data_IF_542789353995
#
_entry.id   IF_542789353995
#
_cell.length_a   1.000
_cell.length_b   1.000
_cell.length_c   1.000
_cell.angle_alpha   90.00
_cell.angle_beta   90.00
_cell.angle_gamma   90.00
#
_symmetry.space_group_name_H-M   'P 1'
#
loop_
_entity.id
_entity.type
_entity.pdbx_description
1 polymer ?
#
# COMPACT_ATOMS: atom_id res chain seq x y z
N UNK A 1 -8.65 8.58 -8.24
CA UNK A 1 -8.17 7.88 -9.17
C UNK A 1 -6.64 8.05 -9.15
N UNK A 2 -5.78 7.26 -8.84
CA UNK A 2 -4.24 7.81 -8.27
C UNK A 2 -4.08 7.56 -9.82
N UNK A 3 -2.98 8.44 -10.05
CA UNK A 3 -2.07 7.79 -11.77
C UNK A 3 -1.30 7.08 -11.56
N UNK A 4 -0.29 5.96 -12.22
CA UNK A 4 -0.50 5.11 -11.88
C UNK A 4 1.61 4.87 -12.95
N UNK A 5 2.57 4.74 -12.08
CA UNK A 5 3.86 4.59 -12.42
C UNK A 5 4.43 3.47 -12.49
N UNK A 6 4.58 2.38 -13.52
CA UNK A 6 4.59 1.02 -13.26
C UNK A 6 6.48 0.34 -13.65
N UNK A 7 7.12 0.07 -12.73
CA UNK A 7 8.51 -0.18 -13.08
C UNK A 7 8.33 -1.88 -12.72
N UNK A 8 9.46 -2.50 -13.72
CA UNK A 8 9.07 -3.70 -13.87
C UNK A 8 10.85 -4.35 -13.08
N UNK A 9 11.85 -3.42 -13.01
CA UNK A 9 12.72 -3.62 -11.91
C UNK A 9 12.50 -3.61 -10.61
N UNK A 10 13.10 -4.56 -9.88
CA UNK A 10 12.59 -5.55 -8.77
C UNK A 10 13.69 -5.03 -7.79
N UNK A 11 15.07 -4.68 -8.43
CA UNK A 11 16.05 -4.16 -7.59
C UNK A 11 15.87 -3.05 -6.39
N UNK A 12 16.49 -3.22 -5.40
CA UNK A 12 16.26 -2.30 -4.37
C UNK A 12 16.99 -1.13 -4.74
N UNK A 13 18.01 -0.88 -5.46
CA UNK A 13 18.90 -0.19 -5.20
C UNK A 13 18.39 1.37 -5.86
N UNK A 14 17.23 1.42 -6.37
CA UNK A 14 17.11 2.71 -7.24
C UNK A 14 16.26 3.49 -6.77
N UNK A 15 16.55 4.00 -5.15
CA UNK A 15 15.73 4.96 -4.55
C UNK A 15 16.61 6.47 -4.48
N UNK A 16 17.84 6.19 -5.73
CA UNK A 16 18.26 7.71 -5.70
C UNK A 16 17.47 9.06 -5.85
N UNK A 17 17.97 9.77 -5.24
CA UNK A 17 16.98 11.07 -4.34
C UNK A 17 15.95 11.50 -4.16
N UNK A 18 15.66 9.93 -3.88
CA UNK A 18 14.41 9.82 -2.85
C UNK A 18 14.72 10.47 -1.36
N UNK A 19 13.14 10.99 -1.50
CA UNK A 19 12.73 11.48 0.23
C UNK A 19 12.09 10.56 1.08
N UNK A 20 12.19 10.61 2.41
CA UNK A 20 11.31 9.83 3.51
C UNK A 20 10.86 10.92 4.40
N UNK A 21 9.68 10.57 5.01
CA UNK A 21 9.41 11.18 6.13
C UNK A 21 8.80 10.03 7.32
N UNK A 22 8.49 10.87 8.53
CA UNK A 22 7.98 9.70 9.87
C UNK A 22 6.80 10.81 9.98
N UNK A 23 5.27 9.94 10.09
CA UNK A 23 4.03 10.48 10.38
C UNK A 23 3.26 9.75 11.16
N UNK A 24 2.35 10.35 12.07
CA UNK A 24 1.60 9.79 12.70
C UNK A 24 0.42 9.73 12.27
N UNK A 25 -0.25 8.42 11.89
CA UNK A 25 -2.07 8.46 11.02
C UNK A 25 -2.80 7.78 12.11
N UNK A 26 -4.14 8.18 11.39
CA UNK A 26 -5.11 7.63 12.45
C UNK A 26 -5.01 6.25 13.01
N UNK A 27 -4.47 5.12 12.24
CA UNK A 27 -4.08 3.84 12.56
C UNK A 27 -2.68 3.50 13.52
N UNK A 28 -2.06 4.83 13.25
CA UNK A 28 -0.42 4.73 14.62
C UNK A 28 0.68 5.08 13.15
N UNK A 29 1.85 4.80 13.43
CA UNK A 29 3.12 5.79 12.85
C UNK A 29 2.93 5.16 11.78
N UNK A 30 3.83 5.50 11.20
CA UNK A 30 3.96 5.65 9.65
C UNK A 30 5.09 6.10 8.94
N UNK A 31 5.96 5.67 7.61
CA UNK A 31 6.85 5.73 7.04
C UNK A 31 6.42 6.11 5.63
N UNK A 32 7.12 7.35 4.97
CA UNK A 32 6.48 7.48 3.50
C UNK A 32 7.75 7.54 3.04
N UNK A 33 8.19 6.64 1.33
CA UNK A 33 9.24 7.63 0.37
C UNK A 33 8.43 7.71 -0.45
N UNK A 34 9.25 8.75 -1.06
CA UNK A 34 8.74 9.37 -2.46
C UNK A 34 9.88 9.68 -3.33
N UNK A 35 9.70 9.88 -4.95
CA UNK A 35 10.64 10.84 -5.38
C UNK A 35 9.89 11.55 -6.24
N UNK A 36 10.67 11.77 -7.11
CA UNK A 36 10.02 12.99 -8.47
C UNK A 36 8.98 12.18 -9.32
N UNK A 37 9.13 10.42 -9.61
CA UNK A 37 8.28 9.56 -10.08
C UNK A 37 6.80 9.41 -9.42
N UNK A 38 6.82 9.47 -8.09
CA UNK A 38 5.43 9.13 -6.97
C UNK A 38 5.99 8.52 -5.80
N UNK A 39 5.15 8.15 -5.27
CA UNK A 39 5.32 7.24 -3.94
C UNK A 39 5.58 5.82 -3.87
N UNK A 40 6.30 5.87 -3.46
CA UNK A 40 7.50 4.44 -3.31
C UNK A 40 6.76 3.79 -2.78
N UNK A 41 7.03 3.72 -1.37
CA UNK A 41 6.79 3.15 -0.40
C UNK A 41 5.53 4.08 0.74
N UNK A 42 5.25 3.16 1.65
CA UNK A 42 4.07 3.56 3.03
C UNK A 42 4.19 2.45 4.11
N UNK A 43 5.14 2.42 4.54
CA UNK A 43 4.89 1.55 5.54
C UNK A 43 4.44 1.26 7.50
N UNK A 44 3.68 0.91 7.73
CA UNK A 44 3.28 1.52 9.07
C UNK A 44 4.07 0.60 10.14
N UNK A 45 5.10 1.56 10.26
CA UNK A 45 6.36 0.96 11.66
C UNK A 45 6.81 2.80 12.10
N UNK A 46 7.13 2.37 13.22
CA UNK A 46 8.08 3.49 13.62
C UNK A 46 9.41 4.25 13.00
N UNK A 47 10.18 3.07 12.46
CA UNK A 47 11.20 3.18 12.28
C UNK A 47 10.88 2.71 10.13
N UNK A 48 11.91 3.95 9.46
CA UNK A 48 12.37 3.12 8.27
C UNK A 48 12.25 2.28 7.79
N UNK A 49 11.96 1.57 6.55
CA UNK A 49 12.77 0.52 5.96
C UNK A 49 14.34 0.60 5.75
N UNK A 50 14.83 -0.56 6.15
CA UNK A 50 15.78 -0.58 5.65
C UNK A 50 16.54 -0.06 3.93
N UNK A 51 17.18 0.74 3.77
CA UNK A 51 17.33 1.49 2.40
C UNK A 51 18.93 1.09 2.50
N UNK A 52 19.44 -0.08 2.19
CA UNK A 52 20.82 0.32 2.22
C UNK A 52 21.51 0.60 0.87
N UNK A 53 22.42 1.32 0.96
CA UNK A 53 22.98 2.14 -0.41
C UNK A 53 21.90 3.18 -1.19
N UNK A 54 21.08 3.89 -0.77
CA UNK A 54 20.37 5.15 -1.12
C UNK A 54 20.73 6.45 -0.42
N UNK A 55 20.99 7.62 -0.53
CA UNK A 55 21.41 8.47 -0.33
C UNK A 55 19.46 8.95 -0.42
N UNK A 56 19.22 8.99 0.63
CA UNK A 56 17.79 9.59 0.72
C UNK A 56 17.39 11.20 1.75
N UNK A 57 17.01 11.67 1.39
CA UNK A 57 16.84 12.66 2.51
C UNK A 57 15.76 12.92 3.41
N UNK A 58 15.42 13.49 4.09
CA UNK A 58 14.61 13.30 5.66
C UNK A 58 13.76 14.40 5.29
N UNK A 59 12.37 14.53 5.01
CA UNK A 59 11.10 15.50 5.00
C UNK A 59 10.05 15.26 5.88
N UNK A 60 9.80 15.11 7.02
CA UNK A 60 8.84 14.85 7.52
C UNK A 60 7.06 15.66 7.30
N UNK A 61 7.54 16.83 7.29
CA UNK A 61 6.83 17.90 6.68
C UNK A 61 5.72 18.05 5.47
N UNK A 62 6.37 17.13 4.64
CA UNK A 62 6.05 16.85 3.26
C UNK A 62 5.49 15.44 3.65
N UNK A 63 5.71 14.79 4.16
CA UNK A 63 5.61 13.61 4.31
C UNK A 63 4.20 13.91 5.03
N UNK A 64 4.09 14.45 6.35
CA UNK A 64 3.01 14.96 6.98
C UNK A 64 1.57 15.05 5.92
N UNK A 65 1.40 16.47 5.13
CA UNK A 65 1.26 17.06 4.14
C UNK A 65 0.43 16.04 3.58
N UNK A 66 0.74 14.98 2.95
CA UNK A 66 0.85 13.90 1.90
C UNK A 66 0.18 12.77 2.07
N UNK A 67 0.35 12.13 3.33
CA UNK A 67 -0.14 11.23 4.49
C UNK A 67 -1.64 11.75 4.78
N UNK A 68 -1.57 12.95 5.23
CA UNK A 68 -2.80 13.85 5.87
C UNK A 68 -3.81 13.68 4.84
N UNK A 69 -3.40 14.08 3.62
CA UNK A 69 -4.12 14.31 2.55
C UNK A 69 -4.85 12.87 1.92
N UNK A 70 -4.28 11.84 1.73
CA UNK A 70 -4.73 10.39 1.98
C UNK A 70 -5.57 9.99 2.78
N UNK A 71 -5.79 10.32 3.89
CA UNK A 71 -6.46 9.53 4.79
C UNK A 71 -7.46 10.88 5.31
N UNK A 72 -7.45 11.70 4.32
CA UNK A 72 -8.18 12.98 4.43
C UNK A 72 -9.33 13.12 3.36
N UNK A 73 -9.33 11.42 2.29
CA UNK A 73 -9.80 11.14 1.66
C UNK A 73 -9.38 12.73 0.19
N UNK A 74 -8.54 13.37 0.29
CA UNK A 74 -8.18 14.64 -0.77
C UNK A 74 -7.60 13.92 -1.97
N UNK A 75 -7.32 14.83 -2.66
CA UNK A 75 -6.55 14.33 -4.65
C UNK A 75 -5.43 14.15 -3.92
N UNK A 76 -4.85 13.14 -4.14
CA UNK A 76 -2.95 12.90 -3.85
C UNK A 76 -2.44 13.45 -5.24
N UNK A 77 -1.48 14.45 -5.50
CA UNK A 77 -0.62 15.06 -6.66
C UNK A 77 0.36 13.97 -6.81
N UNK A 78 0.60 13.12 -6.21
CA UNK A 78 1.82 12.37 -6.86
C UNK A 78 1.40 10.40 -6.77
N UNK A 79 1.42 10.17 -8.23
CA UNK A 79 1.79 8.90 -8.69
C UNK A 79 2.00 8.01 -7.71
N UNK A 80 1.42 6.50 -7.73
CA UNK A 80 1.78 5.69 -6.87
C UNK A 80 3.06 4.76 -8.02
N UNK A 81 4.21 4.57 -7.79
CA UNK A 81 5.01 3.54 -7.96
C UNK A 81 4.96 2.19 -7.76
N UNK A 82 4.23 1.66 -8.95
CA UNK A 82 4.36 0.15 -8.92
C UNK A 82 5.77 -0.93 -9.18
N UNK A 83 6.03 -0.94 -8.26
CA UNK A 83 7.54 -1.58 -8.22
C UNK A 83 7.07 -2.85 -8.64
N UNK A 84 7.33 -4.07 -9.70
CA UNK A 84 7.09 -5.51 -8.92
C UNK A 84 7.24 -6.38 -10.45
N UNK A 85 6.79 -7.87 -10.50
CA UNK A 85 6.68 -8.52 -11.44
C UNK A 85 5.34 -8.15 -11.96
N UNK A 86 5.01 -8.51 -13.23
CA UNK A 86 3.69 -8.40 -13.96
C UNK A 86 2.51 -8.82 -13.27
N UNK A 87 2.84 -10.08 -12.84
CA UNK A 87 1.26 -10.13 -11.92
C UNK A 87 1.21 -9.85 -10.66
N UNK A 88 2.57 -8.90 -10.32
CA UNK A 88 2.60 -8.46 -8.72
C UNK A 88 1.85 -7.11 -9.17
N UNK A 89 1.93 -6.43 -10.33
CA UNK A 89 1.39 -5.40 -10.54
C UNK A 89 -0.03 -5.61 -11.12
N UNK A 90 -0.27 -6.36 -11.74
CA UNK A 90 -1.79 -6.78 -12.11
C UNK A 90 -2.81 -7.37 -10.68
N UNK A 91 -2.12 -7.70 -9.59
CA UNK A 91 -2.72 -7.55 -8.59
C UNK A 91 -3.03 -6.43 -7.88
N UNK A 92 -1.69 -6.00 -7.96
CA UNK A 92 -2.25 -4.61 -7.25
C UNK A 92 -3.24 -3.42 -7.67
N UNK A 93 -3.31 -3.32 -9.10
CA UNK A 93 -3.82 -2.90 -9.89
C UNK A 93 -5.71 -3.48 -9.96
N UNK A 94 -6.09 -4.68 -9.46
CA UNK A 94 -6.90 -5.13 -9.49
C UNK A 94 -7.15 -4.78 -7.74
N UNK A 95 -6.27 -4.47 -6.75
CA UNK A 95 -7.05 -3.97 -5.71
C UNK A 95 -7.27 -2.73 -5.43
N UNK A 96 -6.85 -1.55 -6.37
CA UNK A 96 -6.93 -0.15 -6.69
C UNK A 96 -8.67 -0.08 -7.00
N UNK A 97 -9.08 -1.36 -7.60
CA UNK A 97 -10.62 -1.65 -7.67
C UNK A 97 -11.30 -1.96 -6.66
N UNK A 98 -10.80 -2.12 -5.40
CA UNK A 98 -11.67 -2.44 -4.15
C UNK A 98 -11.90 -1.09 -3.67
N UNK A 99 -13.15 -0.52 -3.23
CA UNK A 99 -13.59 0.59 -2.87
C UNK A 99 -13.36 0.48 -1.47
N UNK A 100 -13.48 1.06 -0.95
CA UNK A 100 -12.83 1.69 0.82
C UNK A 100 -14.23 1.26 1.61
N UNK A 101 -14.10 0.70 2.37
CA UNK A 101 -14.93 -0.21 3.63
C UNK A 101 -15.44 -1.58 2.79
N UNK A 102 -15.08 -1.77 1.86
CA UNK A 102 -15.22 -2.95 1.49
C UNK A 102 -13.86 -4.06 1.11
N UNK A 103 -14.61 -5.41 1.00
CA UNK A 103 -12.94 -6.05 1.40
C UNK A 103 -13.58 -7.25 -0.05
N UNK A 104 -12.50 -7.84 -0.10
CA UNK A 104 -12.38 -9.35 -0.81
C UNK A 104 -11.48 -10.05 -0.90
N UNK A 105 -12.48 -11.46 -1.06
CA UNK A 105 -11.44 -12.52 -0.43
C UNK A 105 -9.94 -12.86 -1.40
N UNK A 106 -8.48 -13.54 -1.01
CA UNK A 106 -7.87 -14.02 -2.07
C UNK A 106 -8.15 -14.46 -3.36
N UNK A 107 -9.79 -15.78 -3.04
CA UNK A 107 -10.13 -16.25 -4.18
C UNK A 107 -10.95 -15.31 -4.86
N UNK A 108 -10.99 -14.43 -4.84
CA UNK A 108 -12.01 -12.92 -5.71
C UNK A 108 -11.01 -12.53 -6.10
N UNK A 109 -10.12 -11.93 -5.51
CA UNK A 109 -9.01 -11.47 -6.69
C UNK A 109 -8.55 -12.64 -7.30
N UNK A 110 -8.56 -13.58 -7.42
CA UNK A 110 -7.98 -14.42 -8.52
C UNK A 110 -8.53 -14.34 -9.58
N UNK A 111 -10.27 -14.01 -8.99
CA UNK A 111 -10.80 -14.17 -10.18
C UNK A 111 -11.06 -13.04 -11.09
N UNK A 112 -10.42 -12.09 -10.85
CA UNK A 112 -10.54 -10.83 -11.04
C UNK A 112 -9.58 -10.63 -12.05
N UNK A 113 -8.06 -10.87 -11.79
CA UNK A 113 -6.94 -11.54 -12.40
C UNK A 113 -6.92 -12.01 -13.42
N UNK A 114 -7.96 -12.84 -13.89
CA UNK A 114 -8.38 -13.71 -14.70
C UNK A 114 -7.47 -14.91 -14.60
N UNK A 115 -7.30 -15.20 -12.95
CA UNK A 115 -6.56 -16.85 -12.77
C UNK A 115 -7.24 -17.18 -11.33
N UNK A 116 -8.32 -17.68 -11.55
CA UNK A 116 -9.15 -18.54 -10.71
C UNK A 116 -8.34 -19.69 -10.04
N UNK A 117 -8.00 -19.90 -8.75
CA UNK A 117 -7.70 -20.82 -8.43
C UNK A 117 -6.46 -20.62 -7.74
N UNK A 118 -6.13 -18.95 -8.39
CA UNK A 118 -4.08 -18.62 -7.96
C UNK A 118 -4.22 -18.07 -6.68
N UNK A 119 -4.70 -18.46 -5.36
CA UNK A 119 -5.07 -17.63 -4.44
C UNK A 119 -3.83 -17.39 -3.69
N UNK A 120 -3.10 -18.71 -3.66
CA UNK A 120 -1.82 -18.47 -2.80
C UNK A 120 -1.01 -17.73 -3.70
N UNK A 121 -0.49 -17.82 -4.93
CA UNK A 121 0.09 -16.72 -5.39
C UNK A 121 -0.39 -15.60 -5.48
N UNK A 122 -1.72 -15.22 -5.48
CA UNK A 122 -2.74 -13.61 -5.12
C UNK A 122 -1.58 -13.31 -4.31
N UNK A 123 -1.85 -14.41 -2.85
CA UNK A 123 -1.83 -13.92 -1.58
C UNK A 123 -0.14 -13.63 -1.41
N UNK A 124 0.59 -14.21 -2.45
CA UNK A 124 2.14 -13.77 -2.25
C UNK A 124 2.43 -12.46 -2.70
N UNK A 125 1.54 -11.97 -3.98
CA UNK A 125 1.58 -10.84 -4.49
C UNK A 125 1.10 -9.60 -3.81
N UNK A 126 -0.32 -9.73 -3.23
CA UNK A 126 -0.72 -9.11 -2.04
C UNK A 126 0.02 -8.94 -0.55
N UNK A 127 0.71 -9.42 -0.39
CA UNK A 127 2.26 -9.55 0.81
C UNK A 127 3.33 -9.11 0.50
N UNK A 128 3.67 -9.18 -0.77
CA UNK A 128 4.30 -7.95 -1.39
C UNK A 128 4.36 -6.62 -1.48
N UNK A 129 3.21 -6.30 -1.66
CA UNK A 129 2.89 -4.75 -1.54
C UNK A 129 3.96 -3.79 -0.54
N UNK A 130 4.53 -2.71 -0.59
CA UNK A 130 5.24 -1.92 -0.51
C UNK A 130 4.57 -0.39 -0.01
N UNK A 131 3.28 0.04 -0.80
CA UNK A 131 2.70 0.62 -0.38
C UNK A 131 1.19 0.86 -0.12
N UNK A 132 1.70 0.34 1.38
CA UNK A 132 0.65 0.17 2.19
C UNK A 132 -0.54 1.87 2.22
N UNK A 133 -1.63 1.37 2.35
CA UNK A 133 -3.03 2.15 2.76
C UNK A 133 -3.26 2.62 1.19
N UNK A 134 -2.45 3.19 0.40
CA UNK A 134 -2.27 3.40 -1.03
C UNK A 134 -2.74 2.42 -2.40
N UNK A 135 -2.25 1.41 -2.18
CA UNK A 135 -2.42 -0.24 -2.49
C UNK A 135 -3.38 -0.77 -1.73
N UNK A 136 -4.65 -0.79 -1.38
CA UNK A 136 -5.27 -1.50 -0.02
C UNK A 136 -5.29 -3.11 0.17
N UNK A 137 -4.16 -3.73 0.33
CA UNK A 137 -3.75 -4.67 0.06
C UNK A 137 -4.49 -5.26 1.78
N UNK A 138 -4.76 -4.08 2.82
CA UNK A 138 -5.54 -4.29 3.89
C UNK A 138 -7.35 -4.89 3.72
N UNK A 139 -7.59 -4.65 2.88
CA UNK A 139 -9.00 -4.69 2.42
C UNK A 139 -9.05 -6.47 1.97
N UNK A 140 -7.87 -7.27 1.52
CA UNK A 140 -8.16 -8.63 1.26
C UNK A 140 -7.96 -9.41 2.74
N UNK A 141 -9.29 -9.95 2.53
CA UNK A 141 -9.54 -11.02 3.92
C UNK A 141 -9.88 -12.47 3.52
N UNK A 142 -9.78 -13.46 4.34
CA UNK A 142 -9.54 -14.74 4.51
C UNK A 142 -11.08 -14.60 4.10
N UNK A 143 -11.99 -16.23 3.12
CA UNK A 143 -12.90 -16.30 2.67
C UNK A 143 -13.98 -16.17 3.89
N UNK A 144 -13.23 -16.86 5.09
CA UNK A 144 -14.27 -16.96 5.73
C UNK A 144 -14.70 -15.91 6.99
N UNK A 145 -14.09 -14.81 6.32
CA UNK A 145 -13.85 -13.44 6.71
C UNK A 145 -12.93 -13.04 7.99
N UNK A 146 -12.05 -14.04 8.50
CA UNK A 146 -10.92 -14.10 9.01
C UNK A 146 -9.77 -12.89 8.84
N UNK A 147 -9.53 -11.97 8.99
CA UNK A 147 -8.59 -10.94 8.99
C UNK A 147 -7.01 -11.85 9.06
N UNK A 148 -6.54 -11.94 7.74
CA UNK A 148 -5.33 -13.10 7.41
C UNK A 148 -4.55 -11.79 7.59
N UNK A 149 -2.81 -12.72 7.50
CA UNK A 149 -1.47 -12.29 7.65
C UNK A 149 -1.88 -10.66 7.35
N UNK A 150 -1.28 -9.64 7.76
CA UNK A 150 -0.63 -8.19 6.98
C UNK A 150 0.94 -7.76 6.93
N UNK A 151 1.25 -7.55 6.00
CA UNK A 151 2.84 -7.02 6.40
C UNK A 151 3.43 -6.41 7.13
N UNK A 152 2.21 -5.53 7.76
CA UNK A 152 2.67 -4.70 9.57
C UNK A 152 1.75 -4.84 10.30
N UNK A 153 1.49 -5.80 10.52
CA UNK A 153 0.95 -6.56 11.64
C UNK A 153 -0.75 -6.54 11.52
N UNK A 154 -1.05 -7.86 11.87
CA UNK A 154 -2.81 -8.20 11.79
C UNK A 154 -3.25 -6.74 12.76
N UNK A 155 -2.92 -5.89 13.52
CA UNK A 155 -3.31 -5.08 14.38
C UNK A 155 -3.71 -3.88 13.67
N UNK A 156 -2.73 -3.93 12.67
CA UNK A 156 -2.82 -2.37 12.27
C UNK A 156 -3.51 -2.71 11.08
N UNK A 157 -4.06 -3.45 10.86
CA UNK A 157 -5.36 -3.92 9.05
C UNK A 157 -6.52 -4.03 9.69
N UNK A 158 -6.43 -4.59 11.24
CA UNK A 158 -7.60 -4.21 11.78
C UNK A 158 -8.14 -3.09 12.44
N UNK A 159 -7.21 -2.18 12.31
CA UNK A 159 -7.53 -0.73 12.05
C UNK A 159 -7.67 0.15 10.78
N UNK A 160 -7.32 -0.51 10.32
CA UNK A 160 -7.41 0.15 8.92
C UNK A 160 -8.93 -0.08 8.61
N UNK A 161 -8.94 -1.19 8.55
CA UNK A 161 -10.65 -2.05 8.50
C UNK A 161 -11.63 -0.89 8.88
N UNK A 162 -11.28 -0.83 10.62
CA UNK A 162 -12.41 -0.10 11.38
C UNK A 162 -12.45 1.44 10.84
N UNK A 163 -11.00 1.72 10.73
CA UNK A 163 -10.86 2.97 10.22
C UNK A 163 -12.02 3.21 9.10
N UNK A 164 -12.18 2.78 7.93
CA UNK A 164 -12.62 2.43 6.83
C UNK A 164 -14.17 2.73 6.76
N UNK A 165 -14.34 1.11 7.58
CA UNK A 165 -15.56 1.26 8.23
C UNK A 165 -16.71 2.43 8.74
N UNK A 166 -15.81 3.19 9.23
CA UNK A 166 -16.24 4.24 10.40
C UNK A 166 -17.01 5.58 9.03
N UNK A 167 -15.87 5.64 8.06
CA UNK A 167 -16.22 6.83 7.56
C UNK A 167 -17.52 6.32 6.27
N UNK A 168 -17.83 4.79 5.44
CA UNK A 168 -18.68 4.39 5.33
C UNK A 168 -19.86 4.38 5.68
N UNK A 169 -20.27 4.23 7.29
CA UNK A 169 -21.38 3.70 7.85
C UNK A 169 -21.47 5.07 9.01
N UNK A 170 -20.73 6.47 8.76
CA UNK A 170 -20.92 7.32 9.65
C UNK A 170 -21.52 8.86 8.58
#
# INVERSE_FOLDING_TARGET
MHTIVELTDTRLGSYQGAKMGQVVTPVGPACLVWDELGIRELGFAAEPPEMIGASISRDDAKAAVLVTAAFGQSALTLPLVLRGTDFQRQVWRALLQVPIGETISYAQLASRVGKPGAARAVGSAVGANRIGFFVPCHRVVRQDGVIGQFRWGSDVKQRLLQWESRLTHG
#
